data_IF_786859447125
#
_entry.id   IF_786859447125
#
_cell.length_a   1.000
_cell.length_b   1.000
_cell.length_c   1.000
_cell.angle_alpha   90.00
_cell.angle_beta   90.00
_cell.angle_gamma   90.00
#
_symmetry.space_group_name_H-M   'P 1'
#
loop_
_entity.id
_entity.type
_entity.pdbx_description
1 polymer ?
#
# COMPACT_ATOMS: atom_id res chain seq x y z
N UNK A 1 -66.30 -5.81 -19.88
CA UNK A 1 -66.03 -4.55 -19.06
C UNK A 1 -65.07 -4.58 -17.95
N UNK A 2 -65.13 -6.01 -17.40
CA UNK A 2 -63.98 -6.27 -16.23
C UNK A 2 -63.01 -6.99 -16.41
N UNK A 3 -62.61 -7.03 -17.27
CA UNK A 3 -61.27 -8.29 -18.00
C UNK A 3 -60.37 -7.06 -18.74
N UNK A 4 -60.67 -5.88 -19.27
CA UNK A 4 -60.53 -4.87 -19.76
C UNK A 4 -59.72 -3.49 -19.14
N UNK A 5 -60.34 -3.68 -17.74
CA UNK A 5 -60.17 -2.39 -16.73
C UNK A 5 -58.41 -3.55 -15.87
N UNK A 6 -58.58 -5.15 -15.77
CA UNK A 6 -58.09 -5.95 -15.22
C UNK A 6 -56.52 -5.35 -16.05
N UNK A 7 -56.84 -6.05 -17.65
CA UNK A 7 -54.91 -5.84 -18.19
C UNK A 7 -54.72 -3.98 -18.43
N UNK A 8 -56.01 -3.09 -18.33
CA UNK A 8 -54.97 -1.44 -18.16
C UNK A 8 -53.99 -1.18 -17.05
N UNK A 9 -55.06 -2.13 -15.67
CA UNK A 9 -53.99 -2.26 -14.69
C UNK A 9 -52.95 -2.74 -14.38
N UNK A 10 -52.96 -4.16 -14.98
CA UNK A 10 -52.01 -4.38 -15.51
C UNK A 10 -50.67 -4.40 -16.18
N UNK A 11 -51.17 -3.67 -16.84
CA UNK A 11 -50.00 -2.78 -17.79
C UNK A 11 -49.93 -1.76 -17.55
N UNK A 12 -50.08 -0.66 -16.16
CA UNK A 12 -49.56 0.60 -15.74
C UNK A 12 -48.85 -0.23 -14.64
N UNK A 13 -49.24 -0.89 -13.81
CA UNK A 13 -48.54 -1.30 -12.55
C UNK A 13 -47.28 -2.11 -13.14
N UNK A 14 -47.04 -2.54 -14.60
CA UNK A 14 -46.26 -3.02 -15.18
C UNK A 14 -44.89 -1.99 -15.18
N UNK A 15 -45.28 -0.84 -16.20
CA UNK A 15 -45.04 0.30 -16.51
C UNK A 15 -44.18 0.97 -14.95
N UNK A 16 -45.10 1.19 -13.88
CA UNK A 16 -44.69 1.82 -12.93
C UNK A 16 -43.54 0.85 -12.23
N UNK A 17 -43.16 -0.31 -12.38
CA UNK A 17 -42.42 -0.88 -12.40
C UNK A 17 -40.96 -0.79 -12.55
N UNK A 18 -41.35 -1.14 -14.09
CA UNK A 18 -39.88 -0.90 -14.83
C UNK A 18 -39.39 0.28 -14.03
N UNK A 19 -40.28 2.07 -14.46
CA UNK A 19 -39.63 2.98 -14.31
C UNK A 19 -38.93 2.82 -12.92
N UNK A 20 -39.42 3.01 -12.17
CA UNK A 20 -38.61 2.41 -10.64
C UNK A 20 -37.26 1.65 -10.79
N UNK A 21 -37.43 0.43 -11.51
CA UNK A 21 -36.39 -0.54 -11.99
C UNK A 21 -35.09 0.71 -12.58
N UNK A 22 -35.57 1.31 -13.50
CA UNK A 22 -34.89 2.59 -14.00
C UNK A 22 -34.12 3.58 -13.38
N UNK A 23 -34.93 3.38 -12.74
CA UNK A 23 -34.56 5.03 -11.11
C UNK A 23 -33.33 4.26 -10.76
N UNK A 24 -33.48 2.90 -9.87
CA UNK A 24 -32.43 2.24 -9.40
C UNK A 24 -31.49 2.37 -9.78
N UNK A 25 -31.36 1.63 -11.14
CA UNK A 25 -30.24 1.66 -12.14
C UNK A 25 -29.08 2.76 -12.14
N UNK A 26 -30.11 4.15 -12.44
CA UNK A 26 -29.22 5.82 -12.46
C UNK A 26 -28.56 6.16 -11.08
N UNK A 27 -29.26 5.90 -10.20
CA UNK A 27 -29.03 5.90 -8.53
C UNK A 27 -27.62 5.35 -8.59
N UNK A 28 -27.42 3.61 -8.77
CA UNK A 28 -26.68 3.32 -8.34
C UNK A 28 -25.21 3.39 -9.54
N UNK A 29 -25.74 3.82 -10.26
CA UNK A 29 -24.33 4.17 -11.91
C UNK A 29 -24.25 5.90 -11.21
N UNK A 30 -24.70 6.74 -10.72
CA UNK A 30 -24.24 8.01 -9.99
C UNK A 30 -23.43 7.50 -8.57
N UNK A 31 -23.96 6.59 -7.46
CA UNK A 31 -22.90 6.30 -6.70
C UNK A 31 -21.58 6.12 -7.08
N UNK A 32 -21.27 4.82 -8.47
CA UNK A 32 -20.42 4.41 -9.17
C UNK A 32 -19.22 5.22 -9.68
N UNK A 33 -20.14 6.18 -10.50
CA UNK A 33 -19.43 7.29 -10.91
C UNK A 33 -18.79 8.46 -9.30
N UNK A 34 -19.71 8.33 -8.65
CA UNK A 34 -18.74 9.24 -7.87
C UNK A 34 -17.77 8.58 -6.85
N UNK A 35 -17.24 6.95 -6.81
CA UNK A 35 -16.15 5.85 -6.18
C UNK A 35 -15.49 6.21 -7.38
N UNK A 36 -15.49 6.30 -8.52
CA UNK A 36 -14.04 6.96 -9.61
C UNK A 36 -13.78 7.73 -9.70
N UNK A 37 -15.04 8.72 -9.67
CA UNK A 37 -13.84 10.30 -9.67
C UNK A 37 -13.12 10.48 -8.26
N UNK A 38 -13.13 9.61 -7.12
CA UNK A 38 -12.25 10.13 -6.15
C UNK A 38 -10.40 9.34 -6.60
N UNK A 39 -10.22 8.53 -8.35
CA UNK A 39 -9.34 8.26 -8.55
C UNK A 39 -8.81 8.79 -10.13
N UNK A 40 -9.44 10.33 -10.03
CA UNK A 40 -9.06 11.37 -11.16
C UNK A 40 -7.21 11.68 -11.22
N UNK A 41 -6.17 10.74 -11.46
CA UNK A 41 -5.11 11.13 -11.51
C UNK A 41 -4.82 12.21 -12.69
N UNK A 42 -4.89 13.43 -11.75
CA UNK A 42 -5.02 15.10 -13.10
C UNK A 42 -3.60 14.50 -13.52
N UNK A 43 -3.65 14.79 -14.89
CA UNK A 43 -2.79 14.01 -15.46
C UNK A 43 -1.38 15.60 -16.32
N UNK A 44 -1.41 16.43 -15.31
CA UNK A 44 -0.66 17.31 -15.13
C UNK A 44 0.10 17.92 -14.04
N UNK A 45 1.58 16.83 -14.27
CA UNK A 45 2.25 16.86 -13.03
C UNK A 45 1.61 15.74 -11.60
N UNK A 46 1.27 14.39 -12.08
CA UNK A 46 0.44 13.78 -11.15
C UNK A 46 1.02 13.45 -9.93
N UNK A 47 0.89 13.80 -9.05
CA UNK A 47 1.80 13.72 -7.44
C UNK A 47 0.80 12.77 -7.07
N UNK A 48 1.25 11.82 -7.14
CA UNK A 48 0.84 10.55 -6.19
C UNK A 48 1.00 10.88 -4.50
N UNK A 49 -0.24 11.23 -3.71
CA UNK A 49 -0.12 11.34 -2.18
C UNK A 49 -0.67 10.56 -1.53
N UNK A 50 0.34 9.93 -0.37
CA UNK A 50 -0.43 8.99 0.29
C UNK A 50 0.56 8.30 1.94
N UNK A 51 0.22 7.86 2.55
CA UNK A 51 0.97 7.28 3.61
C UNK A 51 1.67 5.74 2.99
N UNK A 52 1.11 5.26 1.92
CA UNK A 52 1.79 3.65 1.58
C UNK A 52 0.99 3.49 -0.29
N UNK A 53 2.46 3.25 -0.41
CA UNK A 53 2.39 2.08 -1.33
C UNK A 53 2.78 1.03 -1.55
N UNK A 54 2.04 -0.32 -2.53
CA UNK A 54 2.16 -1.46 -2.41
C UNK A 54 1.92 -1.79 -3.10
N UNK A 55 3.14 -2.62 -4.17
CA UNK A 55 2.83 -3.88 -4.99
C UNK A 55 2.21 -5.14 -4.18
N UNK A 56 1.43 -5.61 -5.01
CA UNK A 56 1.35 -7.03 -4.43
C UNK A 56 1.04 -8.26 -5.98
N UNK A 57 1.76 -9.15 -5.98
CA UNK A 57 1.71 -10.41 -6.95
C UNK A 57 0.32 -10.61 -7.02
N UNK A 58 -0.33 -11.91 -7.48
CA UNK A 58 -0.97 -12.03 -7.85
C UNK A 58 -2.40 -13.31 -6.68
N UNK A 59 -1.46 -13.45 -6.13
CA UNK A 59 -1.96 -13.85 -4.91
C UNK A 59 -1.98 -12.82 -3.46
N UNK A 60 -1.77 -11.92 -4.33
CA UNK A 60 -2.32 -10.93 -3.12
C UNK A 60 -0.96 -10.10 -2.12
N UNK A 61 0.07 -11.27 -2.66
CA UNK A 61 1.22 -10.78 -1.41
C UNK A 61 2.13 -9.34 -1.42
N UNK A 62 2.22 -8.99 -0.46
CA UNK A 62 3.06 -7.94 -0.67
C UNK A 62 4.38 -8.04 -1.40
N UNK A 63 4.94 -7.42 -2.51
CA UNK A 63 6.30 -7.33 -3.11
C UNK A 63 7.15 -6.63 -3.09
N UNK A 64 6.57 -5.50 -3.42
CA UNK A 64 7.16 -4.23 -2.88
C UNK A 64 6.36 -3.36 -1.96
N UNK A 65 6.98 -2.44 -0.99
CA UNK A 65 6.11 -1.16 -0.30
C UNK A 65 6.76 0.04 -0.23
N UNK A 66 6.33 1.40 -0.14
CA UNK A 66 6.73 2.25 0.76
C UNK A 66 6.29 2.95 1.22
N UNK A 67 6.27 3.09 2.77
CA UNK A 67 5.50 3.42 4.14
C UNK A 67 5.95 3.95 4.84
N UNK A 68 5.33 5.13 5.83
CA UNK A 68 5.56 5.87 6.51
C UNK A 68 5.16 4.66 7.97
N UNK A 69 6.46 4.99 8.62
CA UNK A 69 5.96 4.15 10.10
C UNK A 69 6.03 4.90 11.27
N UNK A 70 4.80 5.54 11.74
CA UNK A 70 5.16 6.69 12.95
C UNK A 70 6.11 6.08 14.07
N UNK A 71 6.91 6.85 14.85
CA UNK A 71 7.72 7.19 15.89
C UNK A 71 7.24 5.68 17.02
N UNK A 72 7.51 5.04 17.48
CA UNK A 72 7.16 4.10 18.18
C UNK A 72 7.97 3.67 19.14
N UNK A 73 7.88 3.30 20.65
CA UNK A 73 8.55 2.65 21.79
C UNK A 73 8.05 1.08 22.22
N UNK A 74 9.37 0.57 22.18
CA UNK A 74 9.02 -1.09 22.61
C UNK A 74 8.54 -1.16 23.80
N UNK A 75 8.17 -2.74 24.31
CA UNK A 75 8.24 -2.48 25.69
C UNK A 75 9.40 -2.14 26.54
N UNK A 76 10.72 -3.06 25.85
CA UNK A 76 11.80 -2.61 26.23
C UNK A 76 12.82 -1.51 26.54
N UNK A 77 11.46 -0.43 26.06
CA UNK A 77 12.36 0.99 26.16
C UNK A 77 13.02 1.22 24.98
N UNK A 78 13.14 0.57 23.64
CA UNK A 78 13.76 1.10 22.39
C UNK A 78 12.85 1.75 21.72
N UNK A 79 13.38 3.28 21.61
CA UNK A 79 12.94 3.69 20.80
C UNK A 79 12.92 4.15 18.92
N UNK A 80 11.71 4.06 18.46
CA UNK A 80 12.33 4.15 16.78
C UNK A 80 11.85 5.38 16.31
N UNK A 81 12.61 6.09 15.92
CA UNK A 81 11.98 7.42 15.09
C UNK A 81 11.11 7.03 13.99
N UNK A 82 10.11 8.58 13.62
CA UNK A 82 9.07 8.20 12.08
C UNK A 82 10.16 7.88 10.80
N UNK A 83 9.88 6.82 10.33
CA UNK A 83 10.71 6.33 9.31
C UNK A 83 10.11 6.38 7.71
N UNK A 84 10.32 6.76 7.05
CA UNK A 84 9.87 6.07 5.97
C UNK A 84 10.49 5.43 5.24
N UNK A 85 9.65 4.30 4.85
CA UNK A 85 10.82 2.75 4.90
C UNK A 85 10.22 2.19 3.34
N UNK A 86 11.13 1.67 2.71
CA UNK A 86 11.23 1.63 1.05
C UNK A 86 11.55 -0.23 1.33
N UNK A 87 10.36 -0.94 1.14
CA UNK A 87 10.89 -2.52 1.54
C UNK A 87 10.83 -3.29 -0.28
N UNK A 88 12.04 -4.04 -0.50
CA UNK A 88 11.35 -4.77 -1.86
C UNK A 88 11.90 -6.68 -1.07
N UNK A 89 10.35 -7.40 -1.22
CA UNK A 89 10.18 -8.86 -0.65
C UNK A 89 10.11 -9.72 -1.72
N UNK A 90 10.34 -10.86 -0.95
CA UNK A 90 10.64 -12.23 -1.99
C UNK A 90 9.44 -12.73 -1.99
N UNK A 91 9.04 -13.64 -2.32
CA UNK A 91 7.96 -14.51 -2.70
C UNK A 91 7.05 -15.46 -1.46
N UNK A 92 8.52 -15.71 -0.63
CA UNK A 92 8.17 -16.00 0.98
C UNK A 92 7.80 -14.79 1.96
N UNK A 93 8.11 -13.64 1.82
CA UNK A 93 7.59 -12.58 3.00
C UNK A 93 9.05 -11.79 3.30
N UNK A 94 9.65 -11.97 3.05
CA UNK A 94 11.20 -11.54 3.18
C UNK A 94 11.48 -10.43 2.51
N UNK A 95 11.82 -9.27 3.08
CA UNK A 95 12.37 -8.49 2.73
C UNK A 95 13.97 -8.24 2.73
N UNK A 96 14.09 -8.82 1.44
CA UNK A 96 15.76 -8.55 1.11
C UNK A 96 16.41 -7.03 0.72
N UNK A 97 15.73 -5.82 0.64
CA UNK A 97 16.15 -4.52 -0.03
C UNK A 97 15.09 -3.76 0.83
N UNK A 98 16.14 -2.73 1.73
CA UNK A 98 15.34 -1.99 2.72
C UNK A 98 15.84 -0.81 2.88
N UNK A 99 15.50 0.51 2.64
CA UNK A 99 16.10 1.58 1.89
C UNK A 99 15.11 2.44 3.36
N UNK A 100 15.97 3.21 4.25
CA UNK A 100 15.28 4.29 5.10
C UNK A 100 15.60 5.31 5.71
N UNK A 101 14.73 6.48 5.71
CA UNK A 101 15.04 7.80 6.10
C UNK A 101 14.40 8.13 7.39
N UNK A 102 15.09 8.59 7.93
CA UNK A 102 14.82 9.18 9.44
C UNK A 102 14.76 10.71 9.96
N UNK A 103 14.79 11.25 10.83
CA UNK A 103 15.44 12.81 11.30
C UNK A 103 16.64 12.58 11.49
N UNK A 104 17.13 11.33 11.99
CA UNK A 104 18.21 10.97 12.02
C UNK A 104 19.81 10.61 11.88
N UNK A 105 18.62 9.83 10.43
CA UNK A 105 19.66 9.86 9.05
C UNK A 105 19.14 8.62 8.64
N UNK A 106 19.42 8.07 7.20
CA UNK A 106 19.82 7.17 6.35
C UNK A 106 20.17 5.83 6.47
N UNK A 107 19.70 4.64 5.95
CA UNK A 107 20.12 3.47 5.69
C UNK A 107 19.33 2.99 4.20
N UNK A 108 21.00 2.12 3.43
CA UNK A 108 20.13 0.98 2.84
C UNK A 108 20.63 -0.32 3.39
N UNK A 109 19.82 -1.36 3.45
CA UNK A 109 20.31 -2.90 3.84
C UNK A 109 19.94 -3.83 2.45
N UNK A 110 21.03 -4.75 2.05
CA UNK A 110 20.62 -5.81 1.50
C UNK A 110 20.81 -7.20 2.29
N UNK A 111 19.53 -8.03 2.64
CA UNK A 111 19.55 -9.13 2.89
C UNK A 111 20.24 -10.28 2.27
N UNK A 112 20.77 -11.22 2.92
CA UNK A 112 21.14 -12.17 2.10
C UNK A 112 20.37 -13.70 1.77
N UNK A 113 20.54 -14.86 1.71
CA UNK A 113 19.47 -16.07 1.68
C UNK A 113 19.69 -16.57 3.13
N UNK A 114 20.25 -16.34 4.15
CA UNK A 114 20.10 -16.69 5.16
C UNK A 114 20.17 -15.58 6.84
N UNK A 115 19.93 -15.43 7.78
CA UNK A 115 19.80 -14.66 8.62
C UNK A 115 21.46 -14.63 9.17
N UNK A 116 22.42 -14.53 9.85
CA UNK A 116 22.46 -12.75 9.58
C UNK A 116 22.93 -12.08 8.50
N UNK A 117 23.52 -12.86 7.25
CA UNK A 117 23.73 -12.31 6.00
C UNK A 117 23.22 -11.55 5.74
N UNK A 118 23.97 -9.82 5.55
CA UNK A 118 23.86 -8.89 5.02
C UNK A 118 24.69 -7.84 5.26
N UNK A 119 24.54 -7.15 4.23
CA UNK A 119 24.81 -5.44 3.75
C UNK A 119 24.37 -4.46 4.02
N UNK A 120 25.31 -3.76 5.10
CA UNK A 120 24.20 -2.49 5.77
C UNK A 120 25.30 -1.21 4.80
N UNK A 121 24.83 0.10 4.50
CA UNK A 121 25.29 1.38 4.36
C UNK A 121 24.41 1.91 5.32
N UNK A 122 24.89 2.98 6.39
CA UNK A 122 24.22 4.07 7.58
C UNK A 122 24.76 5.15 7.00
N UNK A 123 23.92 6.61 7.40
CA UNK A 123 24.46 7.67 7.59
C UNK A 123 24.00 7.78 9.05
N UNK A 124 24.22 8.40 10.45
CA UNK A 124 23.69 8.40 11.16
C UNK A 124 23.69 9.82 11.66
N UNK A 125 23.52 11.08 12.38
CA UNK A 125 23.69 11.83 12.85
C UNK A 125 25.30 12.65 11.86
N UNK A 126 26.64 12.88 12.80
CA UNK A 126 27.55 12.58 12.17
C UNK A 126 28.65 11.67 11.51
N UNK A 127 28.21 10.46 11.72
CA UNK A 127 28.97 8.95 11.48
C UNK A 127 28.70 8.25 9.96
N UNK A 128 29.16 7.88 9.37
CA UNK A 128 28.96 6.88 8.50
C UNK A 128 29.49 5.86 8.11
N UNK A 129 29.13 4.12 7.30
CA UNK A 129 29.33 3.16 7.79
C UNK A 129 28.91 2.32 6.82
N UNK A 130 29.92 1.02 6.53
CA UNK A 130 29.39 0.09 5.71
C UNK A 130 29.63 -1.26 6.94
N UNK A 131 28.77 -1.76 6.79
CA UNK A 131 28.22 -3.13 7.68
C UNK A 131 28.43 -4.29 6.42
N UNK A 132 29.14 -5.62 6.69
CA UNK A 132 28.78 -6.84 6.20
C UNK A 132 29.32 -7.58 6.87
N UNK A 133 28.15 -8.69 6.75
CA UNK A 133 28.13 -10.03 7.70
C UNK A 133 27.55 -10.62 6.85
N UNK A 134 28.54 -11.84 7.13
CA UNK A 134 28.18 -13.17 6.46
C UNK A 134 27.32 -14.32 7.53
N UNK A 135 27.12 -15.70 6.63
CA UNK A 135 26.43 -16.53 7.43
C UNK A 135 26.88 -16.94 8.72
N UNK A 136 27.83 -17.10 8.98
CA UNK A 136 28.70 -17.59 9.74
C UNK A 136 29.14 -16.61 11.50
N UNK A 137 28.20 -15.63 10.90
CA UNK A 137 27.93 -14.15 11.75
C UNK A 137 28.87 -13.14 11.62
N UNK A 138 30.60 -13.62 10.57
CA UNK A 138 31.70 -12.97 10.81
C UNK A 138 31.54 -11.48 10.19
N UNK A 139 31.80 -10.32 10.75
CA UNK A 139 31.53 -9.19 10.72
C UNK A 139 32.68 -8.16 10.33
N UNK A 140 32.86 -7.20 8.88
CA UNK A 140 33.41 -6.22 8.59
C UNK A 140 32.89 -5.01 8.66
N UNK A 141 33.21 -4.14 9.42
CA UNK A 141 32.58 -3.08 9.68
C UNK A 141 33.75 -1.62 9.38
N UNK A 142 33.58 -1.30 8.30
CA UNK A 142 34.24 0.34 7.34
C UNK A 142 33.83 1.29 7.95
N UNK A 143 34.36 2.10 8.61
CA UNK A 143 33.93 3.72 8.71
C UNK A 143 35.39 4.54 8.71
N UNK A 144 34.86 5.77 8.30
CA UNK A 144 36.34 6.61 7.86
C UNK A 144 36.93 6.76 9.17
#
# INVERSE_FOLDING_TARGET
MKLQRLLIALTIFNLGLLVFLLAQIEVRFLGFRFLLRSAEVNSAGSVLRGRALEITDDEGRVRASIKLHPASVLPDGTTYPETVLLRLINSQGRPYVKIAATEDGSALALGGESDPTHVAIAARGTTTSLTLINKDGQQQLIKP
#
